data_IF_921097978852
#
_entry.id   IF_921097978852
#
_cell.length_a   1.000
_cell.length_b   1.000
_cell.length_c   1.000
_cell.angle_alpha   90.00
_cell.angle_beta   90.00
_cell.angle_gamma   90.00
#
_symmetry.space_group_name_H-M   'P 1'
#
loop_
_entity.id
_entity.type
_entity.pdbx_description
1 polymer ?
#
# COMPACT_ATOMS: atom_id res chain seq x y z
N UNK A 1 23.70 -6.38 5.50
CA UNK A 1 24.03 -4.71 5.84
C UNK A 1 24.15 -4.60 7.52
N UNK A 2 24.94 -3.65 7.87
CA UNK A 2 25.89 -3.71 8.93
C UNK A 2 25.48 -2.91 9.58
N UNK A 3 25.65 -2.14 11.18
CA UNK A 3 24.71 -1.11 11.40
C UNK A 3 25.62 0.05 10.81
N UNK A 4 27.26 0.54 10.72
CA UNK A 4 27.86 1.50 10.11
C UNK A 4 27.37 1.61 8.65
N UNK A 5 26.29 1.16 7.74
CA UNK A 5 25.97 1.15 6.83
C UNK A 5 24.58 2.20 7.24
N UNK A 6 23.85 1.17 8.12
CA UNK A 6 22.07 2.13 8.48
C UNK A 6 22.58 3.21 8.87
N UNK A 7 23.36 3.35 9.58
CA UNK A 7 23.84 4.93 10.63
C UNK A 7 23.88 6.06 9.16
N UNK A 8 25.08 5.76 8.06
CA UNK A 8 25.42 6.13 7.25
C UNK A 8 23.77 6.82 6.34
N UNK A 9 23.01 5.91 5.95
CA UNK A 9 21.89 6.12 5.16
C UNK A 9 21.11 6.79 6.42
N UNK A 10 20.91 6.43 7.38
CA UNK A 10 19.95 7.58 8.27
C UNK A 10 20.38 9.12 8.62
N UNK A 11 21.23 9.07 8.85
CA UNK A 11 22.58 10.57 8.62
C UNK A 11 21.99 10.92 7.17
N UNK A 12 22.32 10.73 5.71
CA UNK A 12 21.92 11.43 4.90
C UNK A 12 20.10 11.68 4.56
N UNK A 13 19.19 10.49 5.14
CA UNK A 13 17.58 10.77 5.38
C UNK A 13 17.41 12.13 6.06
N UNK A 14 18.45 12.02 7.26
CA UNK A 14 18.28 13.17 7.91
C UNK A 14 18.42 14.18 7.70
N UNK A 15 19.68 14.27 6.92
CA UNK A 15 20.59 15.77 6.88
C UNK A 15 19.21 16.75 4.67
N UNK A 16 18.36 15.52 4.87
CA UNK A 16 17.36 15.69 3.61
C UNK A 16 16.37 16.49 4.03
N UNK A 17 15.73 15.39 5.26
CA UNK A 17 14.13 15.65 5.69
C UNK A 17 13.86 16.59 6.57
N UNK A 18 15.10 17.06 7.73
CA UNK A 18 15.25 17.68 8.97
C UNK A 18 16.10 18.78 9.23
N UNK A 19 16.94 18.86 8.46
CA UNK A 19 17.86 19.87 8.73
C UNK A 19 17.84 21.29 8.00
N UNK A 20 16.83 21.15 7.15
CA UNK A 20 16.07 21.99 6.71
C UNK A 20 15.30 22.97 8.00
N UNK A 21 14.93 22.21 9.08
CA UNK A 21 13.61 22.85 9.79
C UNK A 21 14.03 22.73 11.11
N UNK A 22 15.07 22.58 11.58
CA UNK A 22 15.80 22.03 12.75
C UNK A 22 17.11 22.22 12.94
N UNK A 23 17.19 23.21 13.77
CA UNK A 23 18.72 23.24 14.71
C UNK A 23 18.76 21.66 15.63
N UNK A 24 18.97 20.55 15.22
CA UNK A 24 19.35 19.52 16.42
C UNK A 24 20.53 19.32 15.54
N UNK A 25 21.38 18.95 16.83
CA UNK A 25 22.76 18.44 16.62
C UNK A 25 22.46 17.30 16.76
N UNK A 26 22.27 16.01 16.02
CA UNK A 26 22.04 14.71 15.98
C UNK A 26 23.43 13.49 15.71
N UNK A 27 24.06 14.31 15.21
CA UNK A 27 25.67 14.00 15.30
C UNK A 27 26.31 13.45 16.32
N UNK A 28 25.66 13.71 17.75
CA UNK A 28 26.21 13.30 18.95
C UNK A 28 25.29 12.25 19.02
N UNK A 29 24.03 12.30 18.90
CA UNK A 29 22.99 11.01 19.19
C UNK A 29 23.33 9.43 18.22
N UNK A 30 24.11 9.47 17.06
CA UNK A 30 24.31 8.23 16.36
C UNK A 30 25.79 7.65 16.95
N UNK A 31 26.73 8.53 17.79
CA UNK A 31 28.21 8.40 17.15
C UNK A 31 28.23 7.15 18.65
N UNK A 32 27.44 6.57 19.31
CA UNK A 32 27.55 6.07 20.20
C UNK A 32 26.61 4.73 20.43
N UNK A 33 25.78 4.28 19.57
CA UNK A 33 24.58 3.54 19.49
C UNK A 33 25.66 2.07 19.21
N UNK A 34 24.78 0.70 19.59
CA UNK A 34 24.66 -0.45 19.38
C UNK A 34 23.66 -1.26 19.06
N UNK A 35 23.21 -2.28 18.43
CA UNK A 35 21.92 -2.69 18.93
C UNK A 35 21.15 -3.21 19.79
N UNK A 36 21.86 -2.84 21.19
CA UNK A 36 21.49 -3.53 22.06
C UNK A 36 20.73 -1.97 22.78
N UNK A 37 20.56 -1.12 22.01
CA UNK A 37 19.72 0.39 22.34
C UNK A 37 18.46 0.14 21.49
N UNK A 38 17.23 -0.17 22.96
CA UNK A 38 15.99 -0.14 22.10
C UNK A 38 15.77 0.86 21.06
N UNK A 39 16.42 2.17 21.50
CA UNK A 39 16.13 3.38 20.65
C UNK A 39 16.35 3.67 19.21
N UNK A 40 17.57 2.22 19.04
CA UNK A 40 18.49 2.34 17.54
C UNK A 40 17.26 2.53 16.88
N UNK A 41 16.80 1.29 16.91
CA UNK A 41 15.48 1.19 15.39
C UNK A 41 14.48 1.83 15.49
N UNK A 42 14.23 2.54 16.23
CA UNK A 42 12.80 3.71 16.32
C UNK A 42 13.55 4.74 15.77
N UNK A 43 14.64 4.88 15.74
CA UNK A 43 15.22 6.48 15.01
C UNK A 43 15.62 6.22 13.71
N UNK A 44 15.80 5.08 13.28
CA UNK A 44 16.01 4.28 12.24
C UNK A 44 15.08 4.39 11.10
N UNK A 45 13.98 4.16 11.81
CA UNK A 45 12.54 3.63 11.56
C UNK A 45 11.76 5.24 11.08
N UNK A 46 11.71 6.18 11.67
CA UNK A 46 11.72 7.72 12.01
C UNK A 46 12.36 8.12 10.69
N UNK A 47 13.71 8.02 10.16
CA UNK A 47 14.64 8.53 9.44
C UNK A 47 13.72 7.81 8.09
N UNK A 48 13.63 6.27 7.71
CA UNK A 48 13.02 5.84 6.84
C UNK A 48 11.61 6.64 6.67
N UNK A 49 10.88 6.96 7.65
CA UNK A 49 9.35 7.06 7.45
C UNK A 49 9.45 8.43 6.84
N UNK A 50 10.43 9.52 7.27
CA UNK A 50 10.94 11.22 6.86
C UNK A 50 10.92 10.62 5.37
N UNK A 51 11.70 10.14 5.10
CA UNK A 51 12.22 9.90 3.41
C UNK A 51 11.01 9.44 2.64
N UNK A 52 10.29 8.39 2.93
CA UNK A 52 8.92 8.20 2.59
C UNK A 52 7.75 8.78 2.62
N UNK A 53 7.67 9.96 3.11
CA UNK A 53 6.81 11.09 3.28
C UNK A 53 7.29 12.31 2.60
N UNK A 54 8.47 12.46 2.51
CA UNK A 54 9.21 13.96 1.81
C UNK A 54 9.04 13.85 -0.07
N UNK A 55 8.43 14.74 -0.43
CA UNK A 55 8.68 14.56 -1.93
C UNK A 55 9.20 14.61 -2.65
N UNK A 56 10.21 14.92 -2.64
CA UNK A 56 11.50 15.15 -2.96
C UNK A 56 12.16 13.76 -3.23
N UNK A 57 11.64 13.25 -2.01
CA UNK A 57 12.67 11.63 -1.87
C UNK A 57 11.64 10.48 -2.39
N UNK A 58 10.11 10.61 -1.79
CA UNK A 58 9.58 9.42 -2.25
C UNK A 58 9.04 8.63 -3.61
N UNK A 59 9.82 9.30 -4.56
CA UNK A 59 9.74 9.01 -5.96
C UNK A 59 11.29 8.63 -6.49
N UNK A 60 12.49 8.56 -5.70
CA UNK A 60 13.76 8.76 -5.93
C UNK A 60 13.72 7.05 -5.56
N UNK A 61 14.09 6.04 -6.72
CA UNK A 61 14.77 4.71 -6.58
C UNK A 61 15.60 4.45 -5.57
N UNK A 62 16.77 5.49 -5.90
CA UNK A 62 18.20 4.96 -4.45
C UNK A 62 17.82 5.42 -3.26
N UNK A 63 16.80 6.31 -2.96
CA UNK A 63 16.65 6.38 -1.22
C UNK A 63 15.42 5.23 -1.32
N UNK A 64 14.20 4.78 -1.98
CA UNK A 64 13.64 3.88 -1.77
C UNK A 64 14.08 2.73 -1.71
N UNK A 65 15.56 2.33 -2.46
CA UNK A 65 16.06 1.19 -2.01
C UNK A 65 16.68 1.12 -0.86
N UNK A 66 17.45 2.09 0.03
CA UNK A 66 17.85 2.42 0.89
C UNK A 66 16.99 2.33 2.44
N UNK A 67 15.57 2.78 2.33
CA UNK A 67 14.49 2.53 2.87
C UNK A 67 14.22 0.95 3.09
N UNK A 68 13.95 0.23 1.80
CA UNK A 68 13.89 -1.45 1.99
C UNK A 68 14.65 -2.03 2.53
N UNK A 69 16.37 -1.63 2.46
CA UNK A 69 17.44 -2.15 3.04
C UNK A 69 16.96 -2.07 4.64
N UNK A 70 16.73 -0.56 5.16
CA UNK A 70 16.85 -0.63 6.19
C UNK A 70 15.62 -0.85 7.13
N UNK A 71 14.59 -0.73 6.61
CA UNK A 71 13.14 -1.69 6.87
C UNK A 71 13.26 -3.26 7.00
N UNK A 72 14.23 -3.61 6.36
CA UNK A 72 14.14 -5.54 5.98
C UNK A 72 15.46 -5.45 7.01
N UNK A 73 16.33 -5.07 7.62
CA UNK A 73 17.13 -5.14 8.46
C UNK A 73 16.15 -4.93 9.99
N UNK A 74 15.53 -3.69 10.29
CA UNK A 74 14.62 -3.91 11.08
C UNK A 74 14.21 -5.46 11.50
N UNK A 75 13.24 -5.60 10.44
CA UNK A 75 12.61 -6.41 10.69
C UNK A 75 13.18 -7.80 11.24
N UNK A 76 14.44 -7.67 10.99
CA UNK A 76 15.20 -9.18 11.04
C UNK A 76 16.03 -9.11 12.66
N UNK A 77 15.93 -8.05 13.55
CA UNK A 77 16.98 -7.69 14.34
C UNK A 77 16.16 -6.73 15.69
N UNK A 78 15.17 -6.44 15.33
CA UNK A 78 14.12 -6.35 16.37
C UNK A 78 13.17 -7.20 16.46
N UNK A 79 13.15 -6.87 18.00
CA UNK A 79 12.11 -8.07 18.72
C UNK A 79 10.81 -7.14 19.08
N UNK A 80 10.65 -6.01 19.24
CA UNK A 80 9.72 -5.53 19.78
C UNK A 80 8.79 -5.45 18.39
N UNK A 81 9.75 -4.80 17.27
CA UNK A 81 8.74 -4.99 16.03
C UNK A 81 8.86 -6.34 15.44
N UNK A 82 8.46 -7.12 15.60
CA UNK A 82 8.01 -8.81 16.01
C UNK A 82 6.85 -8.73 16.78
N UNK A 83 6.69 -8.16 17.61
CA UNK A 83 5.39 -8.55 18.66
C UNK A 83 4.04 -7.48 18.55
N UNK A 84 4.14 -6.96 17.17
CA UNK A 84 2.75 -6.62 16.68
C UNK A 84 2.62 -4.81 16.40
N UNK A 85 3.90 -4.03 15.94
CA UNK A 85 3.96 -2.63 14.94
C UNK A 85 3.43 -3.23 13.44
N UNK A 86 2.22 -2.65 13.40
CA UNK A 86 1.51 -2.30 11.75
C UNK A 86 2.91 -1.46 10.99
N UNK A 87 3.57 -0.58 11.93
CA UNK A 87 4.00 0.35 11.02
C UNK A 87 5.26 0.24 9.88
N UNK A 88 5.93 -1.29 10.32
CA UNK A 88 7.19 -1.59 9.38
C UNK A 88 6.54 -2.02 8.65
N UNK A 89 5.87 -3.24 7.96
CA UNK A 89 5.23 -3.78 7.28
C UNK A 89 4.53 -2.81 6.12
N UNK A 90 4.33 -1.69 6.71
CA UNK A 90 3.16 -0.76 5.97
C UNK A 90 4.21 0.30 5.07
N UNK A 91 5.18 0.21 5.73
CA UNK A 91 6.42 1.08 4.76
C UNK A 91 7.19 0.45 3.79
N UNK A 92 7.35 -0.80 4.30
CA UNK A 92 8.10 -1.82 3.52
C UNK A 92 7.28 -1.83 2.49
N UNK A 93 5.89 -2.03 2.13
CA UNK A 93 4.93 -2.21 1.27
C UNK A 93 5.03 -0.83 0.61
N UNK A 94 4.78 0.52 1.28
CA UNK A 94 4.49 1.54 0.19
C UNK A 94 5.87 1.68 -0.07
N UNK A 95 7.21 1.30 0.42
CA UNK A 95 8.61 1.18 -0.45
C UNK A 95 8.88 0.49 -1.44
N UNK A 96 8.23 -0.82 -1.55
CA UNK A 96 8.14 -1.66 -2.66
C UNK A 96 7.22 -0.90 -3.64
N UNK A 97 5.72 -0.61 -3.42
CA UNK A 97 5.00 -0.29 -4.37
C UNK A 97 5.45 1.01 -5.11
N UNK A 98 6.40 2.05 -4.34
CA UNK A 98 6.80 3.44 -4.89
C UNK A 98 7.95 2.99 -5.41
N UNK A 99 8.70 1.68 -5.72
CA UNK A 99 9.47 0.92 -6.86
C UNK A 99 8.97 0.37 -7.82
N UNK A 100 7.20 0.26 -7.78
CA UNK A 100 6.78 -0.95 -8.76
C UNK A 100 7.07 -2.05 -8.53
N UNK A 101 7.51 -2.71 -7.42
CA UNK A 101 7.56 -4.20 -7.17
C UNK A 101 5.89 -4.21 -6.19
N UNK A 102 5.28 -4.02 -7.22
CA UNK A 102 3.69 -4.43 -6.36
C UNK A 102 3.52 -6.20 -5.97
N UNK A 103 4.31 -6.71 -6.54
CA UNK A 103 4.20 -8.29 -6.10
C UNK A 103 4.98 -8.29 -4.45
N UNK A 104 6.03 -7.69 -4.27
CA UNK A 104 6.73 -7.52 -2.79
C UNK A 104 6.18 -6.60 -1.89
N UNK A 105 5.72 -5.57 -2.49
CA UNK A 105 4.70 -5.00 -1.90
C UNK A 105 3.01 -5.89 -0.93
N UNK A 106 2.79 -6.31 -1.97
CA UNK A 106 1.44 -7.32 -1.34
C UNK A 106 2.34 -8.63 -0.28
N UNK A 107 3.29 -8.90 -0.34
CA UNK A 107 4.05 -9.82 0.47
C UNK A 107 4.38 -9.00 1.61
N UNK A 108 4.74 -7.51 2.10
CA UNK A 108 5.33 -7.22 3.18
C UNK A 108 3.91 -6.70 3.94
N UNK A 109 2.73 -6.33 2.74
CA UNK A 109 1.18 -5.97 3.49
C UNK A 109 0.60 -7.32 4.46
N UNK A 110 0.21 -8.19 3.61
CA UNK A 110 -0.11 -9.63 3.79
C UNK A 110 0.39 -10.03 5.17
N UNK A 111 1.68 -9.90 4.97
CA UNK A 111 3.09 -10.46 5.98
C UNK A 111 2.03 -9.66 7.37
N UNK A 112 2.20 -7.96 7.60
CA UNK A 112 1.69 -7.36 8.52
C UNK A 112 0.13 -7.44 8.83
N UNK A 113 -0.53 -7.60 8.16
CA UNK A 113 -2.27 -8.41 8.18
C UNK A 113 -1.68 -9.34 8.87
N UNK A 114 -1.31 -10.06 8.67
CA UNK A 114 -1.21 -12.28 9.29
C UNK A 114 -0.59 -11.65 10.71
N UNK A 115 0.16 -11.03 10.70
CA UNK A 115 1.18 -10.88 12.33
C UNK A 115 0.29 -10.00 12.97
N UNK A 116 -0.58 -9.29 12.45
CA UNK A 116 -1.13 -8.81 13.71
C UNK A 116 -2.50 -9.41 14.13
N UNK A 117 -3.31 -9.80 12.93
CA UNK A 117 -4.47 -10.93 13.03
C UNK A 117 -3.98 -11.81 14.33
N UNK A 118 -2.95 -12.23 14.04
CA UNK A 118 -2.29 -13.91 15.18
C UNK A 118 -2.01 -13.31 16.47
N UNK A 119 -1.58 -12.02 16.58
CA UNK A 119 -1.27 -11.29 17.83
C UNK A 119 -2.26 -10.53 18.75
N UNK A 120 -2.99 -10.09 17.97
CA UNK A 120 -4.19 -9.28 18.39
C UNK A 120 -5.51 -9.98 18.19
N UNK A 121 -5.76 -11.72 18.03
CA UNK A 121 -6.82 -11.79 17.63
C UNK A 121 -8.21 -10.92 16.83
N UNK A 122 -7.62 -10.05 15.92
CA UNK A 122 -8.24 -9.03 15.33
C UNK A 122 -9.47 -9.73 14.44
N UNK A 123 -10.80 -9.19 14.30
CA UNK A 123 -11.71 -9.32 13.90
C UNK A 123 -12.33 -8.02 12.87
N UNK A 124 -12.83 -8.76 11.49
CA UNK A 124 -13.87 -7.85 10.30
C UNK A 124 -14.44 -6.99 11.79
N UNK A 125 -14.45 -5.40 11.27
CA UNK A 125 -15.49 -4.94 12.62
C UNK A 125 -15.07 -4.02 13.76
N UNK A 126 -13.80 -4.83 13.79
CA UNK A 126 -13.31 -4.45 15.50
C UNK A 126 -12.02 -3.59 15.39
N UNK A 127 -11.71 -2.86 16.12
CA UNK A 127 -10.32 -2.18 16.85
C UNK A 127 -9.62 -3.02 17.60
N UNK A 128 -8.09 -2.50 17.00
CA UNK A 128 -7.20 -2.81 18.46
C UNK A 128 -8.32 -2.20 19.84
N UNK A 129 -7.89 -2.51 21.74
CA UNK A 129 -7.94 -2.39 22.01
C UNK A 129 -7.19 -0.87 22.55
N UNK A 130 -6.11 -0.54 21.86
CA UNK A 130 -5.56 0.59 21.92
C UNK A 130 -5.71 1.95 21.39
N UNK A 131 -6.19 0.95 19.84
CA UNK A 131 -6.23 2.03 18.48
C UNK A 131 -7.76 2.97 19.56
N UNK A 132 -8.47 1.86 19.62
CA UNK A 132 -10.08 2.36 20.56
C UNK A 132 -9.97 3.19 21.62
N UNK A 133 -8.84 3.23 22.60
CA UNK A 133 -8.06 4.35 23.33
C UNK A 133 -7.97 5.66 22.99
N UNK A 134 -7.20 5.70 21.37
CA UNK A 134 -6.86 6.59 21.15
C UNK A 134 -7.46 6.96 20.32
N UNK A 135 -8.44 6.99 20.01
CA UNK A 135 -9.82 7.15 19.41
C UNK A 135 -9.49 7.50 17.93
N UNK A 136 -8.73 6.61 17.54
CA UNK A 136 -8.67 6.32 16.15
C UNK A 136 -9.84 5.60 15.56
N UNK A 137 -10.08 6.31 14.48
CA UNK A 137 -11.43 5.53 13.94
C UNK A 137 -11.35 4.23 12.77
N UNK A 138 -10.18 3.74 12.36
CA UNK A 138 -10.03 2.93 11.62
C UNK A 138 -8.74 1.68 12.19
N UNK A 139 -8.73 1.09 11.63
CA UNK A 139 -7.55 -0.48 12.59
C UNK A 139 -6.71 0.13 11.30
N UNK A 140 -5.65 0.00 12.51
CA UNK A 140 -3.89 -0.05 11.07
C UNK A 140 -4.31 -1.18 10.27
N UNK A 141 -4.50 -2.50 10.41
CA UNK A 141 -4.73 -3.67 9.69
C UNK A 141 -5.93 -3.40 8.48
N UNK A 142 -7.14 -2.46 8.83
CA UNK A 142 -7.59 -1.84 7.89
C UNK A 142 -7.10 -1.14 6.53
N UNK A 143 -6.15 -0.51 7.36
CA UNK A 143 -5.09 0.73 6.53
C UNK A 143 -4.17 -0.71 5.29
N UNK A 144 -3.94 -1.42 6.24
CA UNK A 144 -2.59 -2.46 5.62
C UNK A 144 -3.64 -3.33 4.43
N UNK A 145 -4.73 -3.61 4.45
CA UNK A 145 -5.53 -4.04 3.22
C UNK A 145 -6.22 -3.47 2.22
N UNK A 146 -6.31 -1.78 2.87
CA UNK A 146 -6.58 -0.87 1.16
C UNK A 146 -5.31 -1.19 0.73
N UNK A 147 -4.24 -0.39 1.40
CA UNK A 147 -2.79 -0.87 0.50
C UNK A 147 -2.39 -1.74 -0.34
N UNK A 148 -2.50 -3.04 0.10
CA UNK A 148 -2.74 -4.20 -0.64
C UNK A 148 -3.51 -4.31 -1.41
N UNK A 149 -4.92 -3.92 -1.25
CA UNK A 149 -5.82 -3.50 -2.40
C UNK A 149 -5.72 -2.86 -3.22
N UNK A 150 -5.03 -2.02 -2.96
CA UNK A 150 -4.06 -1.25 -4.28
C UNK A 150 -2.99 -1.50 -5.18
N UNK A 151 -2.29 -2.42 -4.54
CA UNK A 151 -0.81 -2.72 -5.26
C UNK A 151 -1.69 -3.87 -6.07
N UNK A 152 -2.89 -5.07 -5.56
CA UNK A 152 -3.59 -5.68 -6.44
C UNK A 152 -4.16 -4.87 -7.69
N UNK A 153 -4.72 -3.76 -7.33
CA UNK A 153 -5.38 -2.82 -8.26
C UNK A 153 -4.28 -2.60 -9.79
N UNK A 154 -3.45 -1.95 -9.03
CA UNK A 154 -2.13 -1.69 -9.66
C UNK A 154 -1.56 -3.20 -10.90
N UNK A 155 -1.32 -4.00 -10.18
CA UNK A 155 -1.14 -5.12 -11.18
C UNK A 155 -2.42 -5.54 -12.10
N UNK A 156 -3.64 -4.88 -12.04
CA UNK A 156 -4.58 -5.63 -12.94
C UNK A 156 -5.44 -6.40 -12.54
N UNK A 157 -5.43 -6.59 -11.07
CA UNK A 157 -6.06 -8.03 -10.38
C UNK A 157 -7.56 -7.22 -9.47
N UNK A 158 -8.33 -7.04 -10.64
CA UNK A 158 -9.49 -6.22 -10.69
C UNK A 158 -10.16 -6.92 -9.18
N UNK A 159 -9.95 -8.40 -9.29
CA UNK A 159 -11.33 -9.00 -8.61
C UNK A 159 -10.55 -9.31 -6.90
N UNK A 160 -9.76 -9.30 -6.82
CA UNK A 160 -8.88 -9.32 -5.76
C UNK A 160 -9.00 -7.87 -5.18
N UNK A 161 -8.35 -6.77 -5.72
CA UNK A 161 -9.03 -5.61 -4.94
C UNK A 161 -9.88 -5.11 -4.76
N UNK A 162 -11.30 -5.22 -5.83
CA UNK A 162 -12.58 -5.02 -4.85
C UNK A 162 -13.00 -5.90 -4.18
N UNK A 163 -12.38 -7.33 -4.23
CA UNK A 163 -12.67 -8.14 -2.78
C UNK A 163 -11.86 -7.74 -1.45
N UNK A 164 -11.32 -7.08 -1.48
CA UNK A 164 -10.22 -6.07 -0.56
C UNK A 164 -10.80 -5.31 -0.18
N UNK A 165 -11.38 -4.08 -1.25
CA UNK A 165 -11.76 -3.22 -1.05
C UNK A 165 -13.47 -3.60 -0.29
N UNK A 166 -14.24 -4.19 -0.23
CA UNK A 166 -15.52 -4.80 0.07
C UNK A 166 -14.92 -4.67 1.24
N UNK A 167 -14.22 -5.84 1.54
CA UNK A 167 -13.53 -6.24 3.09
C UNK A 167 -13.46 -4.74 4.20
N UNK A 168 -12.69 -4.11 3.86
CA UNK A 168 -12.28 -3.13 4.35
C UNK A 168 -13.97 -2.06 4.95
N UNK A 169 -14.41 -1.95 3.66
CA UNK A 169 -15.89 -1.24 3.89
C UNK A 169 -16.75 -1.50 4.94
N UNK A 170 -16.88 -3.36 4.67
CA UNK A 170 -17.59 -4.13 5.49
C UNK A 170 -17.30 -3.68 6.85
N UNK A 171 -15.99 -3.96 7.39
CA UNK A 171 -15.30 -3.66 8.55
C UNK A 171 -15.75 -2.02 9.02
N UNK A 172 -15.59 -1.13 8.13
CA UNK A 172 -15.89 -0.10 8.59
C UNK A 172 -17.37 0.44 8.79
N UNK A 173 -18.17 -0.30 7.82
CA UNK A 173 -19.54 0.01 7.92
C UNK A 173 -20.45 -1.33 9.54
N UNK A 174 -19.68 -1.67 9.80
CA UNK A 174 -20.25 -2.58 11.51
C UNK A 174 -19.47 -1.28 12.09
N UNK A 175 -18.68 -0.58 12.23
CA UNK A 175 -18.65 0.44 13.28
C UNK A 175 -19.60 1.49 13.39
N UNK A 176 -20.24 1.86 12.17
CA UNK A 176 -21.04 2.64 11.61
C UNK A 176 -20.66 4.35 11.28
N UNK A 177 -19.48 3.93 10.90
CA UNK A 177 -18.41 5.04 10.37
C UNK A 177 -18.26 4.64 8.66
N UNK A 178 -19.48 4.92 8.05
CA UNK A 178 -19.48 5.04 6.91
C UNK A 178 -19.14 6.64 5.99
N UNK A 179 -19.66 7.90 6.82
CA UNK A 179 -19.12 8.69 6.72
C UNK A 179 -18.00 9.31 6.02
N UNK A 180 -17.05 8.47 7.47
CA UNK A 180 -15.74 8.26 7.42
C UNK A 180 -14.98 7.73 5.82
N UNK A 181 -15.49 6.78 5.11
CA UNK A 181 -15.58 6.01 3.82
C UNK A 181 -15.77 7.43 2.81
N UNK A 182 -16.35 8.01 3.30
CA UNK A 182 -17.01 9.23 1.76
C UNK A 182 -15.92 10.26 2.46
N UNK A 183 -16.17 10.94 3.20
CA UNK A 183 -15.38 11.98 3.79
C UNK A 183 -13.85 11.61 3.20
N UNK A 184 -13.05 10.84 4.50
CA UNK A 184 -11.74 11.44 4.93
C UNK A 184 -10.79 9.63 4.77
N UNK A 185 -11.20 8.59 4.52
CA UNK A 185 -10.45 7.09 4.44
C UNK A 185 -9.10 7.41 4.00
N UNK A 186 -7.77 6.96 4.50
CA UNK A 186 -6.47 7.03 4.22
C UNK A 186 -6.88 6.05 2.79
N UNK A 187 -5.93 6.57 1.67
CA UNK A 187 -5.64 6.10 0.67
C UNK A 187 -7.23 5.97 -0.40
N UNK A 188 -8.16 6.42 -0.27
CA UNK A 188 -9.53 7.15 -0.86
C UNK A 188 -10.25 5.95 -1.27
N UNK A 189 -10.54 4.69 -0.22
CA UNK A 189 -10.84 3.85 -0.41
C UNK A 189 -12.21 3.44 -1.72
N UNK A 190 -13.16 4.57 -1.66
CA UNK A 190 -14.27 4.35 -2.08
C UNK A 190 -13.78 4.70 -4.17
N UNK A 191 -13.20 5.44 -4.16
CA UNK A 191 -12.22 5.87 -5.51
C UNK A 191 -11.30 4.70 -5.95
N UNK A 192 -10.87 4.23 -5.09
CA UNK A 192 -10.24 2.82 -5.79
C UNK A 192 -10.87 1.57 -5.70
N UNK A 193 -12.12 1.32 -5.20
CA UNK A 193 -13.28 0.37 -5.61
C UNK A 193 -13.41 0.57 -6.59
N UNK A 194 -14.17 2.10 -7.23
CA UNK A 194 -14.83 2.42 -8.11
C UNK A 194 -13.67 2.04 -9.70
N UNK A 195 -12.54 2.19 -9.64
CA UNK A 195 -11.50 2.76 -9.98
C UNK A 195 -11.35 0.71 -10.52
N UNK A 196 -11.27 -0.07 -10.12
CA UNK A 196 -11.10 -1.62 -10.15
C UNK A 196 -12.42 -2.09 -10.25
N UNK A 197 -13.74 -1.59 -9.98
CA UNK A 197 -14.60 -2.27 -10.71
C UNK A 197 -14.69 -1.85 -11.96
N UNK A 198 -14.44 -0.67 -12.45
CA UNK A 198 -14.44 -0.20 -13.99
C UNK A 198 -13.54 -0.92 -14.46
N UNK A 199 -12.36 -1.10 -14.22
CA UNK A 199 -11.20 -1.91 -14.52
C UNK A 199 -11.44 -3.58 -15.27
N UNK A 200 -12.09 -3.90 -14.16
CA UNK A 200 -13.34 -5.34 -14.08
C UNK A 200 -14.27 -5.42 -15.54
N UNK A 201 -14.74 -3.83 -16.00
CA UNK A 201 -15.77 -4.18 -16.48
C UNK A 201 -15.23 -4.08 -17.99
N UNK A 202 -14.19 -3.26 -18.06
CA UNK A 202 -13.24 -3.19 -19.81
C UNK A 202 -12.83 -4.91 -19.67
N UNK A 203 -12.31 -5.50 -18.83
CA UNK A 203 -11.67 -6.88 -19.51
C UNK A 203 -12.77 -7.73 -19.74
N UNK A 204 -14.11 -7.70 -19.16
CA UNK A 204 -15.22 -8.62 -19.17
C UNK A 204 -15.97 -8.09 -21.08
N UNK A 205 -15.55 -6.73 -21.07
CA UNK A 205 -16.50 -6.54 -22.60
C UNK A 205 -15.00 -6.99 -23.67
N UNK A 206 -14.14 -7.25 -23.43
CA UNK A 206 -12.61 -7.84 -24.17
C UNK A 206 -12.74 -9.47 -23.82
N UNK A 207 -13.72 -10.13 -22.89
CA UNK A 207 -13.85 -11.50 -23.41
C UNK A 207 -14.09 -11.67 -25.00
N UNK A 208 -13.83 -12.69 -25.69
CA UNK A 208 -13.63 -12.98 -27.40
C UNK A 208 -15.08 -13.25 -27.00
N UNK A 209 -16.04 -12.30 -27.94
CA UNK A 209 -17.32 -12.71 -28.55
C UNK A 209 -17.38 -14.42 -28.54
N UNK A 210 -18.53 -14.96 -28.17
CA UNK A 210 -18.59 -16.60 -28.90
C UNK A 210 -18.29 -16.58 -29.96
N UNK A 211 -18.15 -18.23 -30.75
CA UNK A 211 -17.94 -18.24 -32.48
C UNK A 211 -19.65 -18.22 -32.59
N UNK A 212 -20.20 -17.82 -32.04
CA UNK A 212 -21.85 -17.47 -32.63
C UNK A 212 -22.35 -16.61 -33.01
N UNK A 213 -21.33 -15.18 -31.73
CA UNK A 213 -21.44 -13.78 -31.68
C UNK A 213 -20.96 -13.08 -32.81
N UNK A 214 -19.47 -13.90 -32.64
CA UNK A 214 -18.26 -13.68 -34.12
C UNK A 214 -19.11 -14.32 -35.93
N UNK A 215 -20.05 -15.19 -35.75
CA UNK A 215 -20.92 -15.50 -36.79
C UNK A 215 -21.54 -14.99 -36.81
N UNK A 216 -22.23 -13.72 -36.50
CA UNK A 216 -23.59 -12.54 -36.26
C UNK A 216 -22.24 -11.07 -36.99
N UNK A 217 -21.61 -10.67 -35.92
CA UNK A 217 -20.65 -9.72 -37.06
C UNK A 217 -20.18 -10.19 -38.38
N UNK A 218 -19.76 -11.29 -38.84
CA UNK A 218 -19.41 -11.41 -40.05
C UNK A 218 -20.27 -11.30 -40.77
N UNK A 219 -21.44 -11.85 -40.47
CA UNK A 219 -23.16 -11.77 -41.45
C UNK A 219 -23.73 -10.30 -41.35
N UNK A 220 -23.19 -9.56 -40.45
CA UNK A 220 -23.91 -8.03 -40.32
C UNK A 220 -23.08 -7.00 -41.22
N UNK A 221 -21.80 -7.44 -41.91
CA UNK A 221 -21.25 -7.04 -42.93
C UNK A 221 -21.86 -7.42 -44.16
N UNK A 222 -22.19 -8.12 -44.08
CA UNK A 222 -23.70 -8.19 -45.68
C UNK A 222 -24.50 -7.26 -45.80
N UNK A 223 -25.28 -6.83 -44.80
CA UNK A 223 -26.24 -5.60 -44.50
C UNK A 223 -25.68 -3.94 -45.21
N UNK A 224 -24.55 -3.91 -44.81
CA UNK A 224 -23.64 -2.55 -44.78
C UNK A 224 -22.85 -2.27 -46.49
N UNK A 225 -23.21 -4.03 -46.92
CA UNK A 225 -22.66 -3.77 -48.50
C UNK A 225 -23.95 -4.08 -49.01
N UNK A 226 -25.18 -4.53 -48.57
CA UNK A 226 -26.50 -4.42 -49.50
C UNK A 226 -26.75 -2.90 -49.15
N UNK A 227 -26.67 -2.16 -48.46
CA UNK A 227 -26.96 -0.66 -48.11
C UNK A 227 -26.41 0.48 -48.70
N UNK A 228 -25.01 -0.16 -48.89
CA UNK A 228 -24.36 0.82 -49.97
C UNK A 228 -24.50 0.70 -51.59
N UNK A 229 -24.78 -0.36 -52.02
CA UNK A 229 -25.34 -0.39 -53.05
C UNK A 229 -27.12 0.06 -53.62
N UNK A 230 -27.92 0.21 -52.62
CA UNK A 230 -28.93 0.85 -52.97
C UNK A 230 -28.90 2.49 -52.93
N UNK A 231 -27.67 3.33 -52.59
CA UNK A 231 -27.49 4.52 -51.95
C UNK A 231 -26.98 5.23 -53.13
N UNK A 232 -26.23 4.21 -54.42
CA UNK A 232 -25.29 4.62 -55.25
C UNK A 232 -26.05 4.56 -56.71
N UNK A 233 -27.11 5.57 -57.31
CA UNK A 233 -26.96 6.13 -58.21
C UNK A 233 -27.72 7.29 -58.32
#
# INVERSE_FOLDING_TARGET
>A
MNIQKIDLICQQFFNISVKPKRNLNFEHEWKQRDLSDPYYFSLAYFCVGAVLDDERTRNNSSYLQEAVSVLNYIEQNDRDYQNGSVFPWSRLGDAFRSLGEHKKAIQAYNRGIETLTQTFNWKIGELLPIEARMGIQYSNIELLYARRGRSDLELSRFDDACHIFDTVLSSLQKRGIQDLVNTHFPEGIMTLLKSAQAGKSIVVDRTPLSDEENQYQRQGTSLARMFSRFLGK
#
